data_IF_060406767977
#
_entry.id   IF_060406767977
#
_cell.length_a   1.000
_cell.length_b   1.000
_cell.length_c   1.000
_cell.angle_alpha   90.00
_cell.angle_beta   90.00
_cell.angle_gamma   90.00
#
_symmetry.space_group_name_H-M   'P 1'
#
loop_
_entity.id
_entity.type
_entity.pdbx_description
1 polymer ?
#
# COMPACT_ATOMS: atom_id res chain seq x y z
N UNK A 1 -12.20 34.50 23.49
CA UNK A 1 -11.51 32.53 22.80
C UNK A 1 -11.39 32.56 21.69
N UNK A 2 -10.47 31.68 21.36
CA UNK A 2 -10.06 31.54 19.87
C UNK A 2 -10.45 31.03 19.09
N UNK A 3 -11.03 31.33 17.77
CA UNK A 3 -12.20 30.35 16.92
C UNK A 3 -11.46 29.17 17.40
N UNK A 4 -12.36 28.28 17.24
CA UNK A 4 -12.10 26.84 17.24
C UNK A 4 -12.01 26.03 15.88
N UNK A 5 -11.15 25.56 15.54
CA UNK A 5 -10.98 24.92 14.63
C UNK A 5 -11.90 24.16 13.75
N UNK A 6 -13.10 23.89 13.27
CA UNK A 6 -14.24 23.24 12.67
C UNK A 6 -13.37 22.06 11.98
N UNK A 7 -12.22 22.09 11.29
CA UNK A 7 -12.00 21.00 10.57
C UNK A 7 -11.19 19.85 11.19
N UNK A 8 -10.65 20.64 12.31
CA UNK A 8 -9.82 19.84 13.31
C UNK A 8 -11.15 19.23 14.34
N UNK A 9 -11.93 19.98 14.74
CA UNK A 9 -12.65 19.57 15.63
C UNK A 9 -13.81 18.43 14.87
N UNK A 10 -14.32 18.29 13.62
CA UNK A 10 -14.88 17.65 12.64
C UNK A 10 -13.84 15.60 12.46
N UNK A 11 -12.55 16.24 12.52
CA UNK A 11 -11.75 14.94 12.55
C UNK A 11 -11.77 14.36 13.70
N UNK A 12 -12.14 15.27 14.95
CA UNK A 12 -11.42 14.96 16.19
C UNK A 12 -12.66 13.87 16.65
N UNK A 13 -13.85 14.36 16.26
CA UNK A 13 -15.26 13.73 15.80
C UNK A 13 -14.99 11.96 15.56
N UNK A 14 -14.71 12.01 14.78
CA UNK A 14 -14.43 11.11 13.71
C UNK A 14 -13.62 9.86 14.50
N UNK A 15 -12.25 10.60 14.95
CA UNK A 15 -11.17 9.31 15.46
C UNK A 15 -11.87 8.71 16.51
N UNK A 16 -12.66 8.56 17.88
CA UNK A 16 -13.29 7.76 18.63
C UNK A 16 -13.48 6.39 17.58
N UNK A 17 -14.67 6.62 16.88
CA UNK A 17 -15.20 5.27 15.92
C UNK A 17 -13.84 4.86 15.28
N UNK A 18 -13.05 5.34 14.69
CA UNK A 18 -12.29 4.39 14.03
C UNK A 18 -11.17 3.91 14.79
N UNK A 19 -10.69 4.32 15.78
CA UNK A 19 -9.83 3.74 16.90
C UNK A 19 -10.11 4.01 18.58
N UNK A 20 -11.04 3.18 18.83
CA UNK A 20 -12.13 3.59 20.42
C UNK A 20 -10.90 3.00 21.67
N UNK A 21 -10.25 1.64 21.14
CA UNK A 21 -8.93 1.94 21.66
C UNK A 21 -7.81 2.62 22.33
N UNK A 22 -8.12 3.82 21.25
CA UNK A 22 -6.83 4.81 21.75
C UNK A 22 -7.46 6.09 21.98
N UNK A 23 -8.69 6.62 21.84
CA UNK A 23 -9.88 7.85 21.90
C UNK A 23 -10.83 7.07 22.25
N UNK A 24 -11.47 7.62 23.42
CA UNK A 24 -12.72 7.06 24.04
C UNK A 24 -13.56 8.12 23.81
N UNK A 25 -13.09 9.36 23.37
CA UNK A 25 -14.03 10.49 23.14
C UNK A 25 -13.28 11.21 22.45
N UNK A 26 -14.18 12.01 21.39
CA UNK A 26 -13.81 13.36 20.66
C UNK A 26 -12.98 14.60 21.33
N UNK A 27 -13.22 14.95 22.46
CA UNK A 27 -12.49 15.77 23.39
C UNK A 27 -11.35 15.26 23.73
N UNK A 28 -10.66 14.08 23.82
CA UNK A 28 -9.48 13.25 23.52
C UNK A 28 -8.61 13.34 23.20
N UNK A 29 -9.61 12.95 21.56
CA UNK A 29 -9.15 13.43 20.12
C UNK A 29 -8.19 14.63 19.80
N UNK A 30 -9.10 15.69 20.30
CA UNK A 30 -8.73 16.72 19.74
C UNK A 30 -7.75 17.74 21.09
N UNK A 31 -7.94 17.46 21.62
CA UNK A 31 -6.62 17.90 22.42
C UNK A 31 -5.41 17.33 22.07
N UNK A 32 -5.41 15.80 21.85
CA UNK A 32 -3.80 15.33 21.53
C UNK A 32 -3.86 16.19 19.75
N UNK A 33 -5.07 16.40 19.11
CA UNK A 33 -4.57 17.24 17.68
C UNK A 33 -4.38 18.42 18.19
N UNK A 34 -5.07 19.06 18.94
CA UNK A 34 -4.39 20.67 19.54
C UNK A 34 -2.70 20.16 19.78
N UNK A 35 -2.20 19.78 21.06
CA UNK A 35 -0.63 19.01 21.31
C UNK A 35 -0.26 18.88 19.91
N UNK A 36 0.22 17.82 19.05
CA UNK A 36 0.12 18.18 17.74
C UNK A 36 0.16 18.86 17.01
N UNK A 37 -0.74 20.28 16.53
CA UNK A 37 -0.65 21.59 16.08
C UNK A 37 0.62 22.06 17.13
N UNK A 38 0.55 22.24 18.47
CA UNK A 38 1.61 22.77 18.90
C UNK A 38 3.00 22.13 18.52
N UNK A 39 3.03 20.97 18.78
CA UNK A 39 4.90 20.65 18.35
C UNK A 39 5.35 20.45 16.95
N UNK A 40 4.55 20.65 15.93
CA UNK A 40 4.60 20.46 14.65
C UNK A 40 4.84 22.49 14.78
N UNK A 41 4.06 23.53 15.37
CA UNK A 41 3.98 24.95 15.38
C UNK A 41 5.39 25.31 15.77
N UNK A 42 5.83 24.70 17.14
CA UNK A 42 7.19 25.06 17.71
C UNK A 42 8.30 24.76 16.75
N UNK A 43 8.11 23.86 15.40
CA UNK A 43 9.31 23.19 14.84
C UNK A 43 9.14 24.34 13.73
N UNK A 44 8.35 24.96 13.27
CA UNK A 44 8.03 25.78 11.67
C UNK A 44 7.04 25.37 10.96
N UNK A 45 6.56 23.80 11.32
CA UNK A 45 5.48 22.69 10.50
C UNK A 45 3.96 23.39 11.02
N UNK A 46 2.69 23.60 9.71
CA UNK A 46 1.64 23.82 10.15
C UNK A 46 0.61 22.66 9.97
N UNK A 47 0.00 22.14 10.77
CA UNK A 47 -0.57 21.28 10.98
C UNK A 47 -2.03 21.32 9.49
N UNK A 48 -2.62 22.52 9.80
CA UNK A 48 -3.30 22.73 8.80
C UNK A 48 -2.91 23.42 7.42
N UNK A 49 -1.50 23.12 7.19
CA UNK A 49 -1.36 23.34 5.67
C UNK A 49 -1.97 22.39 4.58
N UNK A 50 -2.92 23.58 4.22
CA UNK A 50 -3.31 22.97 2.62
C UNK A 50 -2.83 22.26 1.73
N UNK A 51 -3.34 21.42 1.32
CA UNK A 51 -3.03 20.62 -0.37
C UNK A 51 -3.85 21.52 -1.43
N UNK A 52 -2.87 22.33 -2.55
CA UNK A 52 -3.40 22.83 -3.27
C UNK A 52 -2.77 22.36 -4.71
N UNK A 53 -3.48 21.23 -4.87
CA UNK A 53 -3.15 20.49 -6.28
C UNK A 53 -3.85 20.92 -7.09
N UNK A 54 -3.65 21.72 -8.30
CA UNK A 54 -4.72 22.49 -9.32
C UNK A 54 -4.85 23.81 -9.26
N UNK A 55 -4.30 24.68 -8.34
CA UNK A 55 -3.98 25.91 -8.28
C UNK A 55 -2.30 26.43 -8.63
N UNK A 56 -2.53 27.67 -9.08
CA UNK A 56 -0.93 28.36 -8.87
C UNK A 56 -0.10 28.37 -7.37
N UNK A 57 -0.47 28.43 -6.56
CA UNK A 57 0.06 27.39 -5.09
C UNK A 57 0.10 25.95 -5.00
N UNK A 58 1.20 25.67 -4.78
CA UNK A 58 2.16 24.48 -4.26
C UNK A 58 1.54 24.22 -3.37
N UNK A 59 1.58 22.53 -2.71
CA UNK A 59 1.55 22.66 -1.03
C UNK A 59 2.82 22.83 -0.24
N UNK A 60 2.39 23.36 0.77
CA UNK A 60 3.51 23.71 1.80
C UNK A 60 4.42 22.69 2.41
N UNK A 61 3.70 21.09 1.88
CA UNK A 61 4.31 19.77 2.89
C UNK A 61 5.82 19.42 2.70
N UNK A 62 5.94 19.93 1.31
CA UNK A 62 7.48 19.69 0.60
C UNK A 62 8.35 20.68 1.60
N UNK A 63 8.63 21.38 1.84
CA UNK A 63 9.01 23.08 2.54
C UNK A 63 9.40 22.46 4.32
N UNK A 64 8.83 21.48 4.61
CA UNK A 64 8.00 21.02 5.91
C UNK A 64 8.51 19.96 6.36
N UNK A 65 8.93 18.71 5.16
CA UNK A 65 9.44 17.32 5.36
C UNK A 65 10.47 16.65 6.67
N UNK A 66 11.01 18.07 7.06
CA UNK A 66 11.85 17.91 7.67
C UNK A 66 11.36 17.44 9.08
N UNK A 67 10.49 18.23 9.84
CA UNK A 67 9.28 18.48 10.70
C UNK A 67 8.71 17.41 11.30
N UNK A 68 8.07 17.42 9.93
CA UNK A 68 6.77 15.88 9.63
C UNK A 68 7.65 14.69 10.08
N UNK A 69 8.71 14.37 9.75
CA UNK A 69 9.82 13.47 9.76
C UNK A 69 10.18 12.89 10.71
N UNK A 70 10.03 14.63 11.52
CA UNK A 70 10.49 13.86 13.04
C UNK A 70 9.43 13.82 14.24
N UNK A 71 8.13 13.49 13.88
CA UNK A 71 7.06 12.95 14.41
C UNK A 71 6.76 11.33 13.54
N UNK A 72 6.55 11.88 12.48
CA UNK A 72 5.99 10.41 11.54
C UNK A 72 7.28 9.06 11.65
N UNK A 73 8.78 9.65 11.88
CA UNK A 73 9.60 8.79 12.27
C UNK A 73 9.79 7.64 13.23
N UNK A 74 8.70 8.38 14.52
CA UNK A 74 8.08 7.72 15.92
C UNK A 74 7.84 6.35 15.23
N UNK A 75 6.88 6.39 14.18
CA UNK A 75 6.01 5.30 13.67
C UNK A 75 6.63 3.94 12.58
N UNK A 76 8.20 4.95 12.49
CA UNK A 76 9.39 4.34 11.20
C UNK A 76 8.77 4.90 9.99
N UNK A 77 8.28 6.00 9.96
CA UNK A 77 7.70 6.75 8.42
C UNK A 77 8.11 7.97 8.27
N UNK A 78 8.53 8.10 7.19
CA UNK A 78 9.16 9.51 6.59
C UNK A 78 8.22 9.63 5.32
N UNK A 79 8.28 11.34 4.64
CA UNK A 79 7.42 11.73 3.78
C UNK A 79 9.09 11.75 2.81
N UNK A 80 9.27 11.53 1.74
CA UNK A 80 10.34 12.09 0.53
C UNK A 80 9.47 12.95 -0.54
N UNK A 81 10.33 13.84 -1.40
CA UNK A 81 10.43 13.63 -2.36
C UNK A 81 9.93 13.18 -3.04
N UNK A 82 9.33 13.09 -4.66
CA UNK A 82 9.76 12.57 -5.60
C UNK A 82 9.75 13.57 -6.78
N UNK A 83 10.97 13.17 -7.54
CA UNK A 83 11.61 14.02 -8.93
C UNK A 83 11.24 15.66 -8.48
N UNK A 84 11.42 15.98 -7.51
CA UNK A 84 11.74 17.45 -7.40
C UNK A 84 10.12 17.96 -7.96
N UNK A 85 9.29 17.29 -7.72
CA UNK A 85 7.99 17.91 -8.51
C UNK A 85 7.26 18.23 -7.88
N UNK A 86 7.18 18.34 -6.36
CA UNK A 86 6.19 18.41 -4.82
C UNK A 86 5.13 17.01 -5.06
N UNK A 87 5.10 15.89 -5.44
CA UNK A 87 4.54 14.74 -5.30
C UNK A 87 5.73 14.22 -4.05
N UNK A 88 4.88 13.72 -3.43
CA UNK A 88 5.19 12.86 -2.04
C UNK A 88 5.36 11.57 -2.04
N UNK A 89 6.53 10.75 -1.31
CA UNK A 89 6.60 9.14 -1.51
C UNK A 89 6.16 9.54 0.21
N UNK A 90 5.30 8.64 0.64
CA UNK A 90 5.33 7.95 2.25
C UNK A 90 6.47 6.43 2.04
N UNK A 91 7.47 6.66 2.74
CA UNK A 91 8.36 5.61 2.77
C UNK A 91 8.36 4.77 4.38
N UNK A 92 8.41 3.82 4.41
CA UNK A 92 8.68 2.95 5.91
C UNK A 92 10.27 2.96 5.90
N UNK A 93 10.79 3.12 7.14
CA UNK A 93 12.19 2.32 7.34
C UNK A 93 12.24 1.77 8.52
N UNK A 94 13.29 0.38 8.75
CA UNK A 94 13.29 -0.12 10.26
C UNK A 94 13.61 0.87 11.32
N UNK A 95 12.75 1.28 12.25
CA UNK A 95 12.48 2.08 13.06
C UNK A 95 13.50 1.48 14.16
N UNK A 96 14.53 2.05 14.43
CA UNK A 96 15.74 2.22 15.55
C UNK A 96 15.42 1.63 16.17
N UNK A 97 14.20 2.56 16.89
CA UNK A 97 13.60 2.23 18.45
C UNK A 97 12.70 1.42 18.59
N UNK A 98 12.72 0.73 19.26
CA UNK A 98 12.32 -0.60 19.60
C UNK A 98 10.78 0.04 20.23
N UNK A 99 9.83 -0.29 19.74
CA UNK A 99 8.60 0.78 19.74
C UNK A 99 7.96 -0.21 20.89
N UNK A 100 8.56 0.00 21.95
CA UNK A 100 7.78 0.51 23.26
C UNK A 100 7.17 1.85 23.44
N UNK A 101 5.90 1.40 24.12
CA UNK A 101 4.73 2.11 24.66
C UNK A 101 4.87 3.43 24.49
N UNK A 102 5.62 4.19 24.02
CA UNK A 102 5.55 5.77 23.70
C UNK A 102 4.46 6.43 23.09
N UNK A 103 3.83 6.84 24.59
CA UNK A 103 2.90 7.43 24.40
C UNK A 103 2.69 8.92 23.32
N UNK A 104 3.45 8.96 22.51
CA UNK A 104 3.99 9.45 20.87
C UNK A 104 3.24 8.84 19.95
N UNK A 105 3.21 7.42 20.00
CA UNK A 105 3.35 6.52 18.76
C UNK A 105 1.57 6.88 18.16
N UNK A 106 0.06 7.15 19.51
CA UNK A 106 -0.93 7.44 19.05
C UNK A 106 -1.20 8.30 18.29
N UNK A 107 -0.24 9.40 19.05
CA UNK A 107 -0.39 11.11 18.16
C UNK A 107 0.02 10.64 16.80
N UNK A 108 1.46 10.13 16.91
CA UNK A 108 1.81 9.86 15.09
C UNK A 108 1.36 9.15 14.24
N UNK A 109 0.02 8.09 14.73
CA UNK A 109 -0.34 7.54 14.09
C UNK A 109 -1.77 8.30 13.74
N UNK A 110 -2.26 9.30 14.49
CA UNK A 110 -3.43 10.60 14.40
C UNK A 110 -2.54 11.30 13.10
N UNK A 111 -1.51 12.13 13.62
CA UNK A 111 -0.77 12.76 11.98
C UNK A 111 -0.44 12.28 10.95
N UNK A 112 0.22 10.96 10.91
CA UNK A 112 -0.02 10.13 9.68
C UNK A 112 -1.40 9.77 9.21
N UNK A 113 -2.47 9.19 9.57
CA UNK A 113 -3.65 9.45 9.01
C UNK A 113 -4.33 11.20 8.82
N UNK A 114 -4.19 12.22 9.03
CA UNK A 114 -4.30 12.95 8.98
C UNK A 114 -3.45 13.72 7.62
N UNK A 115 -2.32 13.46 7.92
CA UNK A 115 -1.95 13.39 6.34
C UNK A 115 -2.20 12.89 4.69
N UNK A 116 -2.55 11.73 5.02
CA UNK A 116 -2.68 10.63 4.10
C UNK A 116 -4.44 11.02 3.83
N UNK A 117 -5.40 11.79 4.57
CA UNK A 117 -6.24 12.01 4.67
C UNK A 117 -6.95 13.14 3.77
N UNK A 118 -5.87 14.70 4.08
CA UNK A 118 -5.69 15.92 3.44
C UNK A 118 -4.69 16.41 2.30
N UNK A 119 -3.62 15.66 2.28
CA UNK A 119 -2.67 15.65 1.33
C UNK A 119 -2.61 14.71 -0.15
N UNK A 120 -2.99 15.85 -1.09
CA UNK A 120 -3.62 15.20 -2.20
C UNK A 120 -2.17 15.14 -2.91
N UNK A 121 -0.88 15.81 -2.63
CA UNK A 121 0.29 15.78 -3.01
C UNK A 121 1.38 14.25 -2.72
N UNK A 122 0.53 13.69 -1.65
CA UNK A 122 1.19 12.36 -1.45
C UNK A 122 0.55 10.83 -2.09
N UNK A 123 1.58 10.67 -3.32
CA UNK A 123 1.10 9.91 -4.75
C UNK A 123 1.74 8.44 -4.26
N UNK A 124 3.22 8.36 -3.44
CA UNK A 124 3.24 6.97 -3.33
C UNK A 124 3.36 6.35 -1.65
N UNK A 125 2.84 5.08 -1.72
CA UNK A 125 2.81 4.75 -0.34
C UNK A 125 4.04 3.30 -0.10
N UNK A 126 4.83 3.21 0.30
CA UNK A 126 6.07 2.07 0.57
C UNK A 126 6.07 1.57 1.67
N UNK A 127 5.18 0.34 1.87
CA UNK A 127 5.35 0.07 3.60
C UNK A 127 5.97 -1.32 3.58
N UNK A 128 7.59 -0.56 3.54
CA UNK A 128 8.71 -1.97 4.27
C UNK A 128 8.96 -1.52 5.17
N UNK A 129 9.61 -2.95 5.82
CA UNK A 129 10.38 -2.87 7.17
C UNK A 129 9.55 -1.89 8.28
N UNK A 130 8.50 -1.35 8.50
CA UNK A 130 7.56 -1.02 9.86
C UNK A 130 6.58 -2.44 10.12
N UNK A 131 7.07 -2.78 11.33
CA UNK A 131 5.75 -3.32 12.17
C UNK A 131 4.63 -2.95 12.66
N UNK A 132 4.28 -1.39 12.74
CA UNK A 132 3.53 -1.09 13.31
C UNK A 132 2.21 -0.77 12.52
N UNK A 133 2.20 -1.07 11.52
CA UNK A 133 1.12 -1.77 10.58
C UNK A 133 0.68 -3.00 10.65
N UNK A 134 1.13 -3.72 11.62
CA UNK A 134 0.67 -4.97 11.57
C UNK A 134 0.20 -5.04 13.32
N UNK A 135 0.10 -3.82 13.87
CA UNK A 135 -0.73 -3.86 15.17
C UNK A 135 -1.81 -3.83 15.24
N UNK A 136 -2.73 -4.45 16.00
CA UNK A 136 -4.20 -4.75 16.02
C UNK A 136 -4.38 -3.04 16.51
N UNK A 137 -4.08 -2.63 17.34
CA UNK A 137 -4.59 -1.57 17.70
C UNK A 137 -4.45 0.06 17.02
N UNK A 138 -3.80 -0.25 15.95
CA UNK A 138 -3.77 0.95 15.30
C UNK A 138 -4.38 0.50 13.48
N UNK A 139 -4.92 -0.30 13.55
CA UNK A 139 -4.63 -1.21 11.88
C UNK A 139 -5.79 -0.25 11.22
N UNK A 140 -7.21 -0.63 11.99
CA UNK A 140 -8.27 0.58 11.56
C UNK A 140 -7.70 1.75 10.78
N UNK A 141 -7.35 2.59 11.79
CA UNK A 141 -6.59 3.84 11.35
C UNK A 141 -5.80 3.82 10.29
N UNK A 142 -4.83 3.24 10.07
CA UNK A 142 -3.88 2.94 8.85
C UNK A 142 -4.10 2.96 7.54
N UNK A 143 -5.33 2.06 7.57
CA UNK A 143 -6.41 1.61 6.31
C UNK A 143 -7.44 2.32 6.45
N UNK A 144 -7.85 2.93 6.83
CA UNK A 144 -9.12 4.47 6.69
C UNK A 144 -8.16 5.35 6.25
N UNK A 145 -6.46 5.46 6.83
CA UNK A 145 -5.85 6.54 6.00
C UNK A 145 -5.78 6.34 4.26
N UNK A 146 -5.03 5.19 3.89
CA UNK A 146 -4.87 4.34 2.87
C UNK A 146 -5.81 4.85 1.70
N UNK A 147 -7.34 4.48 2.37
CA UNK A 147 -8.56 4.69 1.54
C UNK A 147 -8.94 5.87 1.18
N UNK A 148 -8.30 7.04 2.25
CA UNK A 148 -8.91 8.33 2.12
C UNK A 148 -8.08 9.03 1.23
N UNK A 149 -6.57 8.75 1.08
CA UNK A 149 -5.58 9.01 -0.24
C UNK A 149 -6.12 8.78 -1.57
N UNK A 150 -6.40 9.44 -2.23
CA UNK A 150 -7.88 9.37 -2.82
C UNK A 150 -6.60 9.77 -4.13
N UNK A 151 -5.62 10.69 -4.56
CA UNK A 151 -4.23 10.32 -5.27
C UNK A 151 -3.39 9.60 -5.19
N UNK A 152 -3.20 8.54 -4.66
CA UNK A 152 -2.13 7.57 -4.02
C UNK A 152 -2.42 6.81 -5.66
N UNK A 153 -0.76 6.66 -6.51
CA UNK A 153 -0.78 6.10 -7.45
C UNK A 153 0.03 5.06 -7.71
N UNK A 154 1.35 5.00 -6.61
CA UNK A 154 1.73 3.94 -6.31
C UNK A 154 1.74 3.45 -4.89
N UNK A 155 1.70 1.74 -4.86
CA UNK A 155 1.67 1.79 -3.76
C UNK A 155 2.51 -0.01 -3.91
N UNK A 156 3.16 0.25 -2.78
CA UNK A 156 4.46 -0.73 -2.31
C UNK A 156 4.33 -1.80 -1.21
N UNK A 157 4.42 -2.95 -1.05
CA UNK A 157 4.16 -3.32 0.14
C UNK A 157 4.62 -4.53 0.35
N UNK A 158 5.04 -5.29 1.75
CA UNK A 158 5.33 -6.65 2.13
C UNK A 158 4.72 -7.26 2.88
N UNK A 159 4.27 -8.40 2.54
CA UNK A 159 2.89 -9.14 3.39
C UNK A 159 4.02 -9.40 4.77
N UNK A 160 5.16 -9.88 4.80
CA UNK A 160 5.96 -10.33 5.88
C UNK A 160 5.81 -9.43 6.92
N UNK A 161 6.05 -7.39 7.33
CA UNK A 161 5.93 -6.69 7.59
C UNK A 161 4.32 -7.09 8.27
N UNK A 162 3.22 -7.36 7.66
CA UNK A 162 1.58 -7.22 7.72
C UNK A 162 1.23 -8.31 7.84
N UNK A 163 0.41 -8.37 9.58
CA UNK A 163 -0.25 -10.25 9.51
C UNK A 163 -1.19 -10.23 8.51
N UNK A 164 -1.12 -11.02 8.74
CA UNK A 164 -2.54 -12.00 7.81
C UNK A 164 -3.48 -10.94 7.29
N UNK A 165 -4.78 -11.05 8.68
CA UNK A 165 -5.71 -10.19 8.81
C UNK A 165 -5.37 -8.70 8.36
N UNK A 166 -4.04 -8.04 7.99
CA UNK A 166 -3.61 -6.48 8.26
C UNK A 166 -4.11 -6.69 6.35
N UNK A 167 -3.33 -7.50 5.77
CA UNK A 167 -2.94 -7.37 4.28
C UNK A 167 -4.82 -7.37 3.44
N UNK A 168 -5.50 -8.46 3.79
CA UNK A 168 -7.20 -8.06 3.34
C UNK A 168 -7.37 -6.92 3.63
N UNK A 169 -7.25 -6.29 4.88
CA UNK A 169 -7.88 -5.08 4.72
C UNK A 169 -7.12 -3.71 4.71
N UNK A 170 -5.91 -3.66 4.33
CA UNK A 170 -4.77 -2.98 3.26
C UNK A 170 -5.78 -3.28 1.50
N UNK A 171 -5.72 -4.56 1.06
CA UNK A 171 -6.75 -4.76 -0.04
C UNK A 171 -7.85 -4.45 -0.24
N UNK A 172 -8.60 -4.29 0.91
CA UNK A 172 -9.71 -3.97 0.84
C UNK A 172 -10.08 -2.19 0.83
N UNK A 173 -8.79 -1.77 1.31
CA UNK A 173 -8.59 -0.10 1.24
C UNK A 173 -8.42 0.48 -0.18
N UNK A 174 -7.73 -0.14 -0.84
CA UNK A 174 -6.91 -0.18 -1.89
C UNK A 174 -7.88 -0.35 -3.32
N UNK A 175 -8.99 -0.75 -3.13
CA UNK A 175 -9.99 -1.05 -3.67
C UNK A 175 -11.07 0.26 -3.96
N UNK A 176 -10.89 1.04 -2.68
CA UNK A 176 -11.75 3.09 -2.98
C UNK A 176 -10.66 3.80 -3.58
N UNK A 177 -9.11 3.13 -3.95
CA UNK A 177 -8.37 3.92 -4.80
C UNK A 177 -8.66 4.32 -6.26
N UNK A 178 -8.92 5.43 -6.73
CA UNK A 178 -9.13 5.29 -8.27
C UNK A 178 -8.28 5.80 -8.85
N UNK A 179 -7.25 6.44 -8.64
CA UNK A 179 -6.32 6.74 -9.42
C UNK A 179 -4.88 5.62 -9.23
N UNK A 180 -5.02 4.82 -8.80
CA UNK A 180 -3.88 3.67 -8.11
C UNK A 180 -3.10 3.26 -9.79
N UNK A 181 -2.05 3.46 -10.23
CA UNK A 181 -1.30 3.12 -11.25
C UNK A 181 -0.06 2.14 -11.39
N UNK A 182 0.21 1.64 -9.82
CA UNK A 182 1.43 0.80 -9.92
C UNK A 182 1.15 0.03 -8.66
N UNK A 183 1.57 -1.76 -8.22
CA UNK A 183 1.16 -2.45 -7.22
C UNK A 183 2.52 -3.39 -7.14
N UNK A 184 3.22 -2.64 -6.45
CA UNK A 184 4.37 -3.62 -6.06
C UNK A 184 4.26 -4.28 -4.75
N UNK A 185 3.88 -5.43 -4.56
CA UNK A 185 3.44 -6.45 -3.30
C UNK A 185 4.75 -7.67 -3.44
N UNK A 186 5.04 -7.66 -2.39
CA UNK A 186 5.25 -9.40 -1.82
C UNK A 186 4.87 -9.78 -0.93
N UNK A 187 4.48 -11.35 -1.63
CA UNK A 187 3.34 -11.80 -0.45
C UNK A 187 4.46 -13.53 -0.30
N UNK A 188 4.59 -13.71 0.79
CA UNK A 188 5.20 -14.66 1.40
C UNK A 188 4.32 -15.85 2.37
N UNK A 189 3.72 -16.67 1.51
CA UNK A 189 3.15 -17.62 2.01
C UNK A 189 3.76 -18.63 3.21
N UNK A 190 2.55 -18.41 4.31
CA UNK A 190 2.52 -19.56 5.82
C UNK A 190 1.41 -20.00 5.68
N UNK A 191 0.79 -20.81 4.84
CA UNK A 191 0.05 -21.78 5.07
C UNK A 191 -1.58 -22.12 5.37
N UNK A 192 -2.03 -20.75 4.65
CA UNK A 192 -3.65 -20.26 4.73
C UNK A 192 -3.82 -19.11 3.93
N UNK A 193 -2.64 -18.56 2.56
CA UNK A 193 -2.65 -17.32 2.30
C UNK A 193 -3.58 -17.18 1.20
N UNK A 194 -4.72 -18.23 0.65
CA UNK A 194 -5.79 -17.89 -0.59
C UNK A 194 -6.50 -16.82 -0.57
N UNK A 195 -7.38 -16.46 0.97
CA UNK A 195 -7.59 -15.03 1.16
C UNK A 195 -6.92 -14.09 0.78
N UNK A 196 -5.61 -14.18 0.82
CA UNK A 196 -4.73 -12.60 0.36
C UNK A 196 -4.90 -12.19 -0.80
N UNK A 197 -4.96 -13.50 -1.95
CA UNK A 197 -4.43 -13.74 -3.15
C UNK A 197 -5.88 -13.25 -4.16
N UNK A 198 -7.31 -14.04 -3.38
CA UNK A 198 -9.13 -13.19 -3.90
C UNK A 198 -8.73 -12.47 -3.23
N UNK A 199 -8.32 -11.63 -2.46
CA UNK A 199 -8.55 -9.86 -2.46
C UNK A 199 -7.40 -8.66 -3.60
N UNK A 200 -5.78 -9.89 -3.42
CA UNK A 200 -5.40 -9.18 -4.86
C UNK A 200 -6.48 -9.12 -6.13
N UNK A 201 -6.66 -10.34 -6.25
CA UNK A 201 -7.63 -10.53 -7.70
C UNK A 201 -8.54 -9.52 -7.87
N UNK A 202 -9.25 -9.61 -6.96
CA UNK A 202 -9.89 -8.78 -7.06
C UNK A 202 -9.65 -7.00 -6.95
N UNK A 203 -8.81 -6.93 -6.43
CA UNK A 203 -7.98 -5.46 -6.94
C UNK A 203 -7.69 -5.51 -8.43
N UNK A 204 -7.22 -6.47 -8.37
CA UNK A 204 -6.00 -6.65 -10.39
C UNK A 204 -7.34 -6.16 -11.59
N UNK A 205 -8.47 -7.04 -11.06
CA UNK A 205 -9.52 -6.98 -11.84
C UNK A 205 -10.75 -5.72 -11.95
N UNK A 206 -10.47 -4.73 -10.82
CA UNK A 206 -11.65 -3.69 -10.87
C UNK A 206 -10.76 -2.11 -10.99
N UNK A 207 -9.31 -2.32 -11.34
CA UNK A 207 -8.43 -1.24 -11.68
C UNK A 207 -8.27 -1.35 -13.11
N UNK A 208 -9.01 -0.36 -13.57
CA UNK A 208 -8.55 0.18 -14.94
C UNK A 208 -7.54 1.28 -15.02
N UNK A 209 -7.28 1.65 -14.22
CA UNK A 209 -5.65 2.43 -14.41
C UNK A 209 -4.51 1.82 -14.31
N UNK A 210 -4.34 0.52 -13.87
CA UNK A 210 -3.47 -0.35 -13.15
C UNK A 210 -2.61 -0.67 -14.10
N UNK A 211 -1.50 -0.09 -14.12
CA UNK A 211 -0.36 -0.40 -15.44
C UNK A 211 0.62 -1.13 -14.84
N UNK A 212 1.07 -0.99 -13.82
CA UNK A 212 1.97 -1.62 -13.22
C UNK A 212 1.91 -2.85 -11.85
N UNK A 213 2.21 -3.71 -12.69
CA UNK A 213 1.82 -5.07 -10.80
C UNK A 213 3.67 -6.04 -11.51
N UNK A 214 3.68 -5.74 -9.83
CA UNK A 214 4.68 -6.62 -9.35
C UNK A 214 4.38 -7.63 -8.13
N UNK A 215 4.09 -8.66 -8.60
CA UNK A 215 4.53 -9.51 -7.36
C UNK A 215 5.62 -10.77 -6.79
N UNK A 216 6.50 -10.04 -6.23
CA UNK A 216 7.28 -10.42 -5.83
C UNK A 216 7.88 -11.42 -4.84
N UNK A 217 9.04 -12.15 -4.71
CA UNK A 217 9.28 -13.41 -3.91
C UNK A 217 7.91 -14.33 -2.90
N UNK A 218 7.77 -15.39 -4.08
CA UNK A 218 6.60 -16.03 -3.61
C UNK A 218 6.63 -17.41 -2.84
N UNK A 219 7.41 -17.03 -1.52
CA UNK A 219 7.97 -17.90 -0.52
C UNK A 219 6.89 -19.07 -0.55
N UNK A 220 6.31 -19.80 -1.40
CA UNK A 220 5.52 -20.95 -0.85
C UNK A 220 6.41 -22.01 -0.32
N UNK A 221 6.40 -22.15 0.98
CA UNK A 221 8.21 -23.19 1.31
C UNK A 221 6.96 -24.51 1.21
N UNK A 222 8.04 -25.29 0.55
CA UNK A 222 7.32 -26.60 0.33
C UNK A 222 7.20 -27.71 1.25
N UNK A 223 5.92 -27.27 2.28
CA UNK A 223 5.35 -27.78 3.26
C UNK A 223 4.67 -28.56 2.21
N UNK A 224 5.15 -30.01 2.26
CA UNK A 224 4.90 -30.99 1.30
C UNK A 224 3.04 -31.59 0.69
N UNK A 225 2.51 -30.84 1.30
CA UNK A 225 0.73 -31.00 1.21
C UNK A 225 0.08 -29.82 0.80
N UNK A 226 0.37 -28.64 0.51
CA UNK A 226 -0.77 -27.47 0.40
C UNK A 226 -0.94 -27.61 -0.71
N UNK A 227 -2.32 -27.92 -1.59
CA UNK A 227 -2.37 -27.83 -2.87
C UNK A 227 -2.33 -26.53 -2.89
N UNK A 228 -2.09 -25.64 -4.42
CA UNK A 228 -2.09 -24.64 -4.81
C UNK A 228 -2.75 -24.08 -5.41
N UNK A 229 -4.20 -23.46 -4.72
CA UNK A 229 -5.47 -23.40 -5.58
C UNK A 229 -5.46 -21.82 -5.59
N UNK A 230 -4.37 -21.00 -4.85
CA UNK A 230 -4.76 -19.21 -4.94
C UNK A 230 -4.37 -18.45 -6.77
N UNK A 231 -3.34 -19.33 -7.20
CA UNK A 231 -2.40 -18.50 -8.27
C UNK A 231 -3.68 -18.19 -9.49
N UNK A 232 -4.67 -19.45 -9.71
CA UNK A 232 -5.64 -19.29 -10.32
C UNK A 232 -6.85 -18.41 -10.88
N UNK A 233 -6.83 -17.33 -9.44
CA UNK A 233 -7.57 -16.16 -8.98
C UNK A 233 -6.78 -14.93 -10.14
N UNK A 234 -5.13 -15.04 -9.66
CA UNK A 234 -4.88 -13.46 -10.19
C UNK A 234 -5.14 -14.23 -11.61
N UNK A 235 -4.75 -15.43 -12.41
CA UNK A 235 -4.54 -15.29 -13.68
C UNK A 235 -6.36 -15.16 -14.23
N UNK A 236 -7.02 -15.30 -13.78
CA UNK A 236 -8.05 -15.09 -14.23
C UNK A 236 -8.24 -13.32 -14.18
N UNK A 237 -7.48 -13.19 -13.11
CA UNK A 237 -8.00 -11.60 -12.77
C UNK A 237 -7.54 -10.63 -13.45
N UNK A 238 -6.30 -10.62 -14.17
CA UNK A 238 -4.96 -11.12 -15.24
C UNK A 238 -5.87 -10.71 -16.49
N UNK A 239 -6.41 -11.59 -17.09
CA UNK A 239 -6.95 -11.79 -17.79
C UNK A 239 -8.34 -10.69 -18.28
N UNK A 240 -9.01 -10.60 -16.77
CA UNK A 240 -9.53 -9.26 -16.72
C UNK A 240 -8.98 -8.10 -16.92
N UNK A 241 -8.60 -7.78 -16.92
CA UNK A 241 -7.30 -6.63 -16.60
C UNK A 241 -6.84 -5.92 -18.04
N UNK A 242 -7.18 -4.80 -18.77
CA UNK A 242 -6.95 -5.01 -20.03
C UNK A 242 -5.88 -3.64 -20.13
N UNK A 243 -5.68 -2.87 -18.48
CA UNK A 243 -4.95 -1.72 -18.51
C UNK A 243 -3.21 -1.99 -18.55
N UNK A 244 -2.62 -3.45 -17.40
CA UNK A 244 -1.30 -4.12 -17.45
C UNK A 244 -0.28 -3.98 -18.60
N UNK A 245 0.56 -2.76 -18.41
CA UNK A 245 1.72 -3.04 -19.47
C UNK A 245 2.68 -3.43 -18.73
N UNK A 246 2.93 -3.64 -17.93
CA UNK A 246 4.24 -4.00 -16.90
C UNK A 246 3.71 -5.23 -15.89
N UNK A 247 4.18 -6.23 -16.01
CA UNK A 247 3.99 -7.48 -15.35
C UNK A 247 5.32 -8.07 -15.02
N UNK A 248 5.30 -8.33 -13.14
CA UNK A 248 6.56 -9.17 -12.36
C UNK A 248 5.69 -9.73 -11.61
N UNK A 249 6.21 -11.27 -12.18
CA UNK A 249 4.96 -12.59 -11.09
C UNK A 249 6.40 -13.62 -11.20
N UNK A 250 5.70 -14.14 -9.85
CA UNK A 250 7.22 -15.57 -9.15
C UNK A 250 6.05 -16.59 -9.80
N UNK A 251 6.37 -17.14 -10.96
CA UNK A 251 5.81 -18.31 -11.40
C UNK A 251 6.34 -20.15 -10.41
N UNK A 252 7.23 -19.26 -9.81
CA UNK A 252 7.59 -21.33 -8.91
C UNK A 252 6.73 -21.35 -8.42
N UNK A 253 5.05 -20.77 -7.87
CA UNK A 253 4.14 -21.38 -7.19
C UNK A 253 3.08 -21.95 -8.11
N UNK A 254 2.80 -21.14 -9.73
CA UNK A 254 2.18 -21.54 -10.67
C UNK A 254 1.84 -23.35 -10.58
N UNK A 255 0.87 -24.10 -10.66
CA UNK A 255 0.62 -25.56 -10.98
C UNK A 255 0.95 -24.98 -12.78
N UNK A 256 0.38 -26.22 -13.48
CA UNK A 256 0.37 -26.64 -14.40
C UNK A 256 -0.23 -25.95 -14.95
N UNK A 257 -1.69 -25.93 -14.68
CA UNK A 257 -2.85 -25.45 -15.15
C UNK A 257 -2.21 -24.27 -15.63
N UNK A 258 -2.12 -23.43 -13.83
CA UNK A 258 -2.30 -21.86 -13.82
C UNK A 258 -1.28 -21.75 -15.03
N UNK A 259 0.25 -22.18 -15.14
CA UNK A 259 0.93 -21.88 -16.21
C UNK A 259 0.23 -21.67 -18.05
N UNK A 260 -0.62 -22.86 -18.09
CA UNK A 260 -1.73 -23.07 -19.27
C UNK A 260 -2.11 -21.22 -19.46
N UNK A 261 -3.00 -21.47 -18.26
CA UNK A 261 -4.01 -20.00 -18.37
C UNK A 261 -3.19 -18.60 -18.30
N UNK A 262 -2.19 -18.57 -17.87
CA UNK A 262 -1.23 -17.55 -17.26
C UNK A 262 -0.38 -17.65 -19.31
N UNK A 263 -0.06 -18.56 -19.65
CA UNK A 263 0.41 -18.54 -21.09
C UNK A 263 -0.67 -17.99 -22.08
N UNK A 264 -2.01 -18.54 -22.09
CA UNK A 264 -2.92 -17.83 -23.01
C UNK A 264 -3.14 -16.76 -22.54
N UNK A 265 -3.32 -16.11 -21.16
CA UNK A 265 -3.30 -14.45 -21.08
C UNK A 265 -2.11 -13.66 -21.45
N UNK A 266 -1.18 -14.26 -21.50
CA UNK A 266 0.20 -13.53 -22.29
C UNK A 266 0.08 -13.57 -24.00
N UNK A 267 -0.94 -14.43 -24.11
CA UNK A 267 -1.05 -14.13 -25.93
C UNK A 267 -1.80 -13.70 -26.35
N UNK A 268 -3.23 -13.39 -25.80
CA UNK A 268 -4.37 -12.88 -25.74
C UNK A 268 -4.19 -11.17 -25.04
N UNK A 269 -3.05 -10.83 -23.86
CA UNK A 269 -3.18 -9.68 -23.99
C UNK A 269 -2.28 -8.77 -24.84
N UNK A 270 -3.62 -7.59 -25.06
CA UNK A 270 -3.67 -6.40 -25.89
C UNK A 270 -2.75 -5.40 -25.64
N UNK A 271 -1.92 -5.64 -24.44
CA UNK A 271 -1.78 -4.40 -23.25
C UNK A 271 -0.16 -4.44 -22.76
N UNK A 272 0.21 -5.58 -22.69
CA UNK A 272 1.56 -6.06 -22.15
C UNK A 272 2.64 -6.14 -23.22
N UNK A 273 3.26 -5.08 -22.13
CA UNK A 273 4.68 -4.47 -23.63
C UNK A 273 6.05 -5.51 -22.46
N UNK A 274 5.75 -5.65 -21.10
CA UNK A 274 7.17 -5.93 -20.64
C UNK A 274 6.34 -6.87 -19.14
N UNK A 275 7.05 -7.95 -19.85
CA UNK A 275 7.14 -9.19 -19.23
C UNK A 275 8.43 -9.69 -17.90
N UNK A 276 8.85 -9.72 -16.86
CA UNK A 276 9.26 -10.85 -16.13
C UNK A 276 8.82 -11.69 -15.03
N UNK A 277 9.15 -12.67 -15.26
CA UNK A 277 9.44 -14.07 -14.72
C UNK A 277 10.24 -14.40 -13.21
N UNK A 278 10.30 -14.41 -12.60
CA UNK A 278 10.39 -15.12 -11.15
C UNK A 278 10.65 -16.55 -10.98
N UNK A 279 11.82 -17.34 -10.61
CA UNK A 279 11.48 -18.48 -10.68
C UNK A 279 12.52 -18.97 -9.34
N UNK A 280 12.56 -19.47 -8.54
CA UNK A 280 13.62 -19.48 -7.30
C UNK A 280 13.63 -21.26 -7.56
N UNK A 281 12.77 -21.89 -8.11
CA UNK A 281 13.02 -23.30 -8.91
C UNK A 281 13.15 -23.66 -10.22
N UNK A 282 14.50 -24.15 -10.55
CA UNK A 282 14.45 -24.93 -11.74
C UNK A 282 14.09 -26.01 -11.59
N UNK A 283 12.65 -26.36 -11.23
CA UNK A 283 11.85 -27.59 -11.91
C UNK A 283 11.93 -27.68 -13.50
N UNK A 284 12.51 -28.37 -14.43
CA UNK A 284 12.27 -29.00 -15.60
C UNK A 284 10.93 -29.26 -15.98
N UNK A 285 9.80 -28.56 -15.00
CA UNK A 285 8.56 -28.98 -15.58
C UNK A 285 8.60 -28.09 -16.87
N UNK A 286 6.86 -28.61 -17.83
CA UNK A 286 6.78 -28.29 -19.24
C UNK A 286 6.02 -26.79 -18.86
N UNK A 287 6.00 -26.41 -17.56
CA UNK A 287 5.76 -24.69 -17.24
C UNK A 287 6.43 -23.65 -18.14
N UNK A 288 7.68 -23.99 -17.66
CA UNK A 288 8.71 -22.63 -18.22
C UNK A 288 8.65 -22.67 -19.94
N UNK A 289 8.43 -23.81 -20.01
CA UNK A 289 8.50 -24.12 -21.58
C UNK A 289 7.42 -23.40 -22.38
N UNK A 290 6.07 -24.09 -22.15
CA UNK A 290 4.73 -23.24 -22.48
C UNK A 290 4.72 -21.19 -22.44
N UNK A 291 5.19 -21.13 -21.44
CA UNK A 291 5.33 -19.51 -21.13
C UNK A 291 6.43 -19.18 -22.00
N UNK A 292 7.43 -19.85 -22.50
CA UNK A 292 8.62 -19.30 -23.38
C UNK A 292 7.92 -19.10 -24.91
N UNK A 293 7.20 -20.29 -25.12
CA UNK A 293 6.29 -20.35 -26.45
C UNK A 293 5.36 -19.66 -26.71
N UNK A 294 5.04 -18.79 -25.21
CA UNK A 294 3.67 -17.67 -25.68
C UNK A 294 4.34 -16.51 -25.67
N UNK A 295 5.58 -16.08 -24.73
CA UNK A 295 6.49 -15.06 -25.21
C UNK A 295 6.77 -14.82 -27.08
N UNK A 296 7.65 -15.85 -27.10
CA UNK A 296 7.70 -15.39 -28.59
C UNK A 296 6.86 -15.98 -29.35
N UNK A 297 6.03 -15.88 -29.45
CA UNK A 297 4.86 -16.10 -30.36
C UNK A 297 3.85 -14.53 -30.27
N UNK A 298 4.08 -14.07 -28.90
CA UNK A 298 3.45 -12.35 -28.64
C UNK A 298 4.62 -11.18 -28.88
N UNK A 299 5.77 -11.85 -29.00
CA UNK A 299 6.74 -10.63 -30.21
C UNK A 299 6.65 -10.87 -31.39
N UNK A 300 6.36 -12.11 -31.76
CA UNK A 300 6.15 -12.47 -33.74
C UNK A 300 5.02 -11.60 -34.49
N UNK A 301 3.65 -10.97 -33.40
CA UNK A 301 2.74 -10.31 -33.99
C UNK A 301 2.91 -8.93 -33.84
#
# INVERSE_FOLDING_TARGET
MAPKDRRLQQYAAYVPDLCPALYSSANKAYASLQELKTILSQRGANLKARCFQGSTHSCELPRQLQQWNRVLGIIGVQLRERNNCGELAVVCFRSIYGLHTSWRIPRSVLLFHWLLANHRCVTALRMEGSGVFGRLEYRTVFWDAVAKCTDLKNLRFSVQFLRMSACKQLLHAVQSLPNLEEIVCNIFDVGNEYKNLSALADVISTKGKLYRLAIEDFDVRPYRQCHRPGTRGITAALQSNTAITDLTIDVSVMTEEDCRLFSQFIKESPSLMSLSLLCWIISPALSVVDIAGAVEKSQAL
#
